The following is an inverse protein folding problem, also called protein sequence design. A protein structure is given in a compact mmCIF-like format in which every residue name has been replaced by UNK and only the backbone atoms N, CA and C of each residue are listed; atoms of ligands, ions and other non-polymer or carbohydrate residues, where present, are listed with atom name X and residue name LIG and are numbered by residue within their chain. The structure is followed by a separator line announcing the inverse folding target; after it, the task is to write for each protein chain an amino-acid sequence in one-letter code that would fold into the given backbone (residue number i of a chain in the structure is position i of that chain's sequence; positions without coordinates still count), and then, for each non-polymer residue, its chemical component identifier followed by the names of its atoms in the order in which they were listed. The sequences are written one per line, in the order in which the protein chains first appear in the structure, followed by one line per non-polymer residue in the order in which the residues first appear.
data_IF_671051055977
#
_entry.id   IF_671051055977
#
_cell.length_a   1.000
_cell.length_b   1.000
_cell.length_c   1.000
_cell.angle_alpha   90.00
_cell.angle_beta   90.00
_cell.angle_gamma   90.00
#
_symmetry.space_group_name_H-M   'P 1'
#
loop_
_entity.id
_entity.type
_entity.pdbx_description
1 polymer ?
#
# COMPACT_ATOMS: atom_id res chain seq x y z
N UNK A 1 23.24 -4.96 56.71
CA UNK A 1 23.98 -4.02 55.21
C UNK A 1 24.07 -5.27 54.14
N UNK A 2 23.25 -5.22 53.24
CA UNK A 2 22.96 -6.32 51.89
C UNK A 2 24.50 -6.74 51.32
N UNK A 3 25.26 -7.47 51.50
CA UNK A 3 26.27 -7.56 50.55
C UNK A 3 26.01 -7.58 49.27
N UNK A 4 25.79 -6.72 48.04
CA UNK A 4 25.67 -7.56 46.93
C UNK A 4 27.05 -8.13 46.48
N UNK A 5 26.47 -9.05 46.08
CA UNK A 5 27.53 -10.11 45.67
C UNK A 5 28.02 -9.97 44.25
N UNK A 6 29.36 -9.05 43.71
CA UNK A 6 30.03 -8.95 42.73
C UNK A 6 29.93 -9.22 41.21
N UNK A 7 29.14 -10.72 41.07
CA UNK A 7 28.47 -11.22 40.07
C UNK A 7 27.26 -10.71 39.65
N UNK A 8 26.59 -10.37 40.51
CA UNK A 8 25.30 -9.70 40.32
C UNK A 8 24.90 -8.19 39.90
N UNK A 9 26.31 -7.42 40.25
CA UNK A 9 26.68 -5.96 39.29
C UNK A 9 27.16 -5.94 38.23
N UNK A 10 27.95 -6.30 38.17
CA UNK A 10 28.14 -6.93 36.73
C UNK A 10 27.19 -7.18 35.88
N UNK A 11 26.25 -8.28 35.88
CA UNK A 11 24.65 -8.33 35.04
C UNK A 11 24.27 -7.13 35.16
N UNK A 12 23.88 -6.79 35.83
CA UNK A 12 23.01 -5.30 36.11
C UNK A 12 23.48 -4.29 34.84
N UNK A 13 24.75 -3.85 34.86
CA UNK A 13 25.34 -2.87 34.00
C UNK A 13 25.33 -3.72 32.80
N UNK A 14 25.64 -4.76 32.67
CA UNK A 14 25.75 -4.95 30.89
C UNK A 14 24.37 -5.07 30.61
N UNK A 15 23.24 -5.36 31.28
CA UNK A 15 21.93 -5.50 31.17
C UNK A 15 21.51 -3.68 30.70
N UNK A 16 22.15 -2.99 31.42
CA UNK A 16 21.80 -1.74 31.42
C UNK A 16 22.44 -1.09 30.08
N UNK A 17 23.69 -1.31 29.76
CA UNK A 17 24.81 -0.93 28.13
C UNK A 17 23.96 -1.37 27.32
N UNK A 18 23.29 -2.84 27.22
CA UNK A 18 22.79 -3.45 26.08
C UNK A 18 21.52 -2.62 25.30
N UNK A 19 20.25 -2.41 26.81
CA UNK A 19 19.51 -1.53 26.64
C UNK A 19 19.58 -0.34 26.40
N UNK A 20 20.21 0.98 26.72
CA UNK A 20 21.16 1.97 25.77
C UNK A 20 20.99 1.92 24.70
N UNK A 21 22.39 1.05 24.13
CA UNK A 21 22.81 0.61 23.10
C UNK A 21 21.35 0.35 22.20
N UNK A 22 20.89 -0.45 22.48
CA UNK A 22 19.72 -0.44 21.27
C UNK A 22 18.46 0.84 21.61
N UNK A 23 18.55 1.55 22.09
CA UNK A 23 17.82 2.72 22.40
C UNK A 23 18.38 3.85 21.56
N UNK A 24 20.06 3.81 22.02
CA UNK A 24 20.83 4.93 20.94
C UNK A 24 20.36 4.23 19.69
N UNK A 25 20.53 2.82 19.12
CA UNK A 25 20.55 2.21 17.70
C UNK A 25 19.13 2.52 17.30
N UNK A 26 18.01 2.27 17.77
CA UNK A 26 16.79 3.25 17.55
C UNK A 26 16.48 4.35 17.06
N UNK A 27 17.39 4.94 18.01
CA UNK A 27 17.18 6.68 17.88
C UNK A 27 18.89 7.18 16.62
N UNK A 28 19.62 6.39 16.78
CA UNK A 28 20.21 6.83 15.18
C UNK A 28 19.97 5.95 14.22
N UNK A 29 19.67 5.07 14.46
CA UNK A 29 19.84 3.53 12.90
C UNK A 29 18.27 3.51 12.36
N UNK A 30 17.65 5.11 12.55
CA UNK A 30 16.50 5.12 11.23
C UNK A 30 15.11 4.01 11.73
N UNK A 31 15.28 3.51 12.78
CA UNK A 31 13.76 3.16 12.75
C UNK A 31 12.95 3.78 12.86
N UNK A 32 12.37 4.66 11.70
CA UNK A 32 11.03 5.07 11.45
C UNK A 32 10.23 3.81 11.14
N UNK A 33 9.32 3.83 11.77
CA UNK A 33 7.93 2.90 11.18
C UNK A 33 7.60 3.71 9.71
N UNK A 34 8.10 1.90 9.44
CA UNK A 34 8.15 2.59 8.07
C UNK A 34 6.56 3.28 7.14
N UNK A 35 7.19 4.38 6.39
CA UNK A 35 6.14 5.19 5.91
C UNK A 35 4.51 5.23 6.04
N UNK A 36 3.69 5.96 6.00
CA UNK A 36 2.45 6.17 6.74
C UNK A 36 1.85 4.44 6.29
N UNK A 37 1.06 3.47 6.66
CA UNK A 37 0.85 2.38 6.66
C UNK A 37 -0.46 2.33 5.40
N UNK A 38 -0.12 1.54 4.52
CA UNK A 38 -1.12 2.22 3.12
C UNK A 38 -2.33 2.36 3.73
N UNK A 39 -3.20 3.40 3.24
CA UNK A 39 -4.88 2.98 3.28
C UNK A 39 -5.83 2.18 2.31
N UNK A 40 -6.80 1.75 2.98
CA UNK A 40 -7.08 0.84 2.35
C UNK A 40 -8.56 1.15 1.72
N UNK A 41 -8.75 1.06 0.32
CA UNK A 41 -10.04 0.97 -0.16
C UNK A 41 -10.85 -0.44 -0.93
N UNK A 42 -12.37 -0.49 -0.73
CA UNK A 42 -12.86 -1.22 -1.40
C UNK A 42 -13.22 -1.27 -2.77
N UNK A 43 -13.50 -2.32 -3.65
CA UNK A 43 -14.17 -2.11 -5.11
C UNK A 43 -15.29 -2.76 -5.71
N UNK A 44 -16.03 -2.72 -6.16
CA UNK A 44 -17.37 -3.05 -6.39
C UNK A 44 -18.35 -2.63 -5.59
N UNK A 45 -19.78 -3.35 -6.02
CA UNK A 45 -21.03 -2.90 -5.51
C UNK A 45 -20.33 -3.71 -3.94
N UNK A 46 -21.57 -2.25 -2.90
CA UNK A 46 -21.46 -1.80 -1.61
C UNK A 46 -19.31 -1.73 -1.50
N UNK A 47 -18.65 -1.77 -2.20
CA UNK A 47 -17.22 -0.86 -1.77
C UNK A 47 -17.52 0.29 -1.76
N UNK A 48 -16.43 1.11 -1.26
CA UNK A 48 -15.53 2.17 -1.07
C UNK A 48 -15.64 2.83 -2.50
N UNK A 49 -14.90 2.25 -3.74
CA UNK A 49 -15.10 2.91 -5.09
C UNK A 49 -16.44 2.36 -5.80
N UNK A 50 -17.24 3.20 -6.62
CA UNK A 50 -18.34 2.30 -7.37
C UNK A 50 -17.64 2.12 -8.78
N UNK A 51 -16.83 2.54 -9.32
CA UNK A 51 -16.00 1.25 -10.33
C UNK A 51 -14.07 1.36 -9.90
N UNK A 52 -13.73 0.54 -10.33
CA UNK A 52 -12.14 0.53 -10.22
C UNK A 52 -11.76 -0.18 -11.16
N UNK A 53 -11.95 -0.10 -12.66
CA UNK A 53 -11.21 -1.28 -13.76
C UNK A 53 -9.46 -1.13 -14.46
N UNK A 54 -8.61 -0.35 -13.42
CA UNK A 54 -7.35 -0.12 -13.60
C UNK A 54 -6.54 -1.14 -13.41
N UNK A 55 -5.62 -1.73 -14.23
CA UNK A 55 -4.57 -2.53 -14.18
C UNK A 55 -2.92 -1.68 -13.86
N UNK A 56 -2.00 -2.79 -13.65
CA UNK A 56 -0.53 -2.16 -13.34
C UNK A 56 -0.43 -1.70 -14.61
N UNK A 57 0.48 -0.46 -14.15
CA UNK A 57 0.62 0.56 -15.11
C UNK A 57 0.08 1.64 -15.57
N UNK A 58 -1.23 1.25 -15.17
CA UNK A 58 -2.12 2.41 -15.56
C UNK A 58 -2.44 3.43 -14.95
N UNK A 59 -2.66 4.82 -15.67
CA UNK A 59 -3.16 6.03 -14.61
C UNK A 59 -4.12 6.55 -14.87
N UNK A 60 -5.07 7.20 -14.27
CA UNK A 60 -6.13 7.51 -13.95
C UNK A 60 -6.52 9.26 -13.48
N UNK A 61 -7.39 10.08 -13.77
CA UNK A 61 -7.99 11.18 -12.90
C UNK A 61 -9.03 10.75 -12.08
N UNK A 62 -8.93 11.53 -10.97
CA UNK A 62 -10.09 11.43 -9.95
C UNK A 62 -9.33 11.23 -8.71
N UNK A 63 -9.92 11.89 -7.34
CA UNK A 63 -9.75 11.35 -6.37
C UNK A 63 -10.24 10.32 -5.91
N UNK A 64 -8.91 9.62 -5.52
CA UNK A 64 -8.76 8.45 -4.95
C UNK A 64 -9.67 8.48 -3.19
N UNK A 65 -11.11 8.28 -3.00
CA UNK A 65 -11.56 8.29 -2.15
C UNK A 65 -13.09 7.51 -2.02
N UNK A 66 -13.70 7.26 -1.20
CA UNK A 66 -14.95 6.99 -1.46
C UNK A 66 -15.69 7.73 -2.55
N UNK A 67 -16.86 6.99 -2.95
CA UNK A 67 -17.48 7.25 -4.30
C UNK A 67 -16.83 7.39 -5.58
N UNK A 68 -15.08 7.57 -5.71
CA UNK A 68 -14.27 7.40 -6.47
C UNK A 68 -14.61 6.29 -7.38
N UNK A 69 -14.69 6.98 -9.08
CA UNK A 69 -14.69 6.18 -10.25
C UNK A 69 -13.89 6.24 -11.50
N UNK A 70 -13.06 4.77 -10.94
CA UNK A 70 -12.32 4.59 -11.98
C UNK A 70 -12.28 3.31 -13.42
N UNK A 71 -12.88 4.30 -14.12
CA UNK A 71 -14.00 3.34 -15.27
C UNK A 71 -13.11 4.26 -16.41
N UNK A 72 -13.41 3.85 -17.91
CA UNK A 72 -12.63 4.03 -19.27
C UNK A 72 -12.65 5.84 -19.27
N UNK A 73 -13.56 6.24 -18.51
CA UNK A 73 -14.02 8.08 -18.45
C UNK A 73 -12.64 8.31 -17.61
N UNK A 74 -11.88 7.95 -17.10
CA UNK A 74 -10.67 8.24 -16.00
C UNK A 74 -9.82 8.14 -16.28
N UNK A 75 -9.43 7.42 -17.78
CA UNK A 75 -8.45 6.94 -18.40
C UNK A 75 -7.50 8.14 -18.28
N UNK A 76 -6.35 8.08 -18.00
CA UNK A 76 -4.89 9.02 -18.22
C UNK A 76 -3.61 8.58 -19.11
N UNK A 77 -2.79 9.03 -19.80
CA UNK A 77 -1.66 9.06 -20.15
C UNK A 77 -0.67 9.04 -19.43
N UNK A 78 -0.18 8.27 -18.95
CA UNK A 78 0.86 8.56 -17.79
C UNK A 78 2.24 8.59 -18.46
N UNK A 79 2.89 9.91 -17.33
CA UNK A 79 3.65 10.98 -17.93
C UNK A 79 2.79 12.26 -18.78
N UNK A 80 1.94 12.31 -18.36
CA UNK A 80 1.01 13.67 -18.57
C UNK A 80 0.39 13.63 -16.93
N UNK A 81 -0.11 14.70 -16.95
CA UNK A 81 -0.95 15.29 -15.53
C UNK A 81 -2.14 14.35 -15.02
N UNK A 82 -1.82 13.73 -14.51
CA UNK A 82 -2.50 12.77 -13.77
C UNK A 82 -3.03 12.40 -12.15
N UNK A 83 -4.15 11.76 -11.55
CA UNK A 83 -4.24 11.97 -10.17
C UNK A 83 -4.06 10.71 -9.29
N UNK A 84 -3.80 9.51 -10.14
CA UNK A 84 -3.51 8.21 -9.52
C UNK A 84 -2.94 7.28 -10.12
N UNK A 85 -1.71 6.51 -10.07
CA UNK A 85 -1.57 5.67 -10.68
C UNK A 85 -1.05 4.22 -9.84
N UNK A 86 -1.53 2.94 -11.10
CA UNK A 86 -1.49 1.78 -10.62
C UNK A 86 0.17 1.35 -10.33
N UNK A 87 1.12 1.13 -9.19
CA UNK A 87 2.22 0.89 -9.28
C UNK A 87 2.42 -0.39 -9.01
N UNK A 88 1.57 -1.32 -8.78
CA UNK A 88 1.89 -2.31 -8.81
C UNK A 88 -0.25 -3.73 -8.64
N UNK A 89 -0.27 -4.58 -9.28
CA UNK A 89 -1.48 -5.48 -9.21
C UNK A 89 -1.05 -7.04 -8.90
N UNK A 90 -1.75 -7.43 -8.25
CA UNK A 90 -1.72 -8.82 -8.51
C UNK A 90 -3.27 -9.83 -7.92
N UNK A 91 -3.24 -10.92 -8.23
CA UNK A 91 -4.76 -11.51 -8.00
C UNK A 91 -4.46 -12.94 -7.49
N UNK A 92 -4.33 -12.39 -5.78
CA UNK A 92 -3.48 -13.90 -4.95
C UNK A 92 -4.31 -15.17 -4.76
N UNK A 93 -6.15 -14.82 -5.18
CA UNK A 93 -6.36 -16.31 -5.50
C UNK A 93 -6.86 -16.14 -7.16
N UNK A 94 -7.00 -17.22 -7.77
CA UNK A 94 -6.91 -17.36 -8.84
C UNK A 94 -8.35 -17.30 -9.20
N UNK A 95 -9.30 -16.76 -10.08
CA UNK A 95 -10.63 -16.46 -10.41
C UNK A 95 -11.24 -17.82 -10.94
N UNK A 96 -10.69 -18.85 -11.69
CA UNK A 96 -10.94 -19.97 -11.72
C UNK A 96 -11.18 -20.95 -10.63
N UNK A 97 -10.61 -21.04 -9.64
CA UNK A 97 -11.29 -21.39 -8.41
C UNK A 97 -12.55 -20.97 -8.01
N UNK A 98 -13.53 -21.99 -7.31
CA UNK A 98 -14.77 -21.39 -6.69
C UNK A 98 -13.49 -21.27 -5.08
N UNK A 99 -13.82 -20.09 -3.98
CA UNK A 99 -13.37 -19.94 -3.22
C UNK A 99 -14.50 -18.70 -2.23
N UNK A 100 -14.29 -19.43 -1.12
CA UNK A 100 -15.32 -18.23 -0.30
C UNK A 100 -14.72 -16.87 -0.06
N UNK A 101 -15.05 -15.60 0.07
CA UNK A 101 -14.34 -14.83 0.36
C UNK A 101 -13.93 -14.83 1.26
N UNK A 102 -12.86 -14.45 1.97
CA UNK A 102 -11.94 -14.70 3.40
C UNK A 102 -11.99 -13.62 4.62
N UNK A 103 -13.09 -12.70 3.82
CA UNK A 103 -13.87 -11.79 5.06
C UNK A 103 -13.27 -10.53 4.29
N UNK A 104 -13.89 -8.95 5.12
CA UNK A 104 -13.00 -7.75 4.32
C UNK A 104 -11.76 -7.70 5.39
N UNK A 105 -11.59 -7.86 6.39
CA UNK A 105 -10.47 -7.39 7.04
C UNK A 105 -9.33 -8.27 6.24
N UNK A 106 -9.73 -9.52 6.69
CA UNK A 106 -8.59 -10.53 5.73
C UNK A 106 -7.94 -9.88 4.49
N UNK A 107 -8.83 -9.03 3.72
CA UNK A 107 -8.60 -8.49 2.30
C UNK A 107 -7.64 -7.47 2.38
N UNK A 108 -8.45 -6.42 3.58
CA UNK A 108 -7.33 -5.00 3.75
C UNK A 108 -6.34 -5.37 4.43
N UNK A 109 -5.80 -6.32 5.16
CA UNK A 109 -4.65 -6.71 5.50
C UNK A 109 -3.65 -7.49 4.77
N UNK A 110 -3.99 -7.92 3.80
CA UNK A 110 -3.25 -8.25 2.71
C UNK A 110 -2.98 -7.45 1.62
N UNK A 111 -4.18 -6.63 1.87
CA UNK A 111 -3.90 -4.85 0.46
C UNK A 111 -2.75 -4.07 1.24
N UNK A 112 -2.90 -4.12 2.66
CA UNK A 112 -1.47 -3.48 3.55
C UNK A 112 -0.55 -4.07 2.86
N UNK A 113 -0.25 -5.46 3.65
CA UNK A 113 0.73 -6.13 3.79
C UNK A 113 1.42 -6.29 2.47
N UNK A 114 0.82 -5.87 1.42
CA UNK A 114 0.95 -6.49 -0.25
C UNK A 114 1.88 -5.10 -0.83
N UNK A 115 1.10 -3.86 -0.31
CA UNK A 115 1.00 -2.65 -1.06
C UNK A 115 2.63 -2.13 0.46
N UNK A 116 2.73 -2.32 1.21
CA UNK A 116 4.37 -1.62 2.25
C UNK A 116 5.09 -2.63 1.34
N UNK A 117 4.89 -3.71 1.00
CA UNK A 117 6.31 -4.34 0.02
C UNK A 117 6.84 -2.90 -1.04
N UNK A 118 5.83 -1.95 -1.43
CA UNK A 118 6.70 -1.18 -2.43
C UNK A 118 6.63 -0.02 -2.10
N UNK A 119 6.23 0.78 -0.77
CA UNK A 119 6.71 1.63 -0.25
C UNK A 119 7.61 1.16 0.88
N UNK A 120 8.27 0.38 0.91
CA UNK A 120 9.33 -0.29 1.85
C UNK A 120 10.50 -0.71 0.94
N UNK A 121 10.24 -0.63 -0.13
CA UNK A 121 11.34 -0.86 -1.58
C UNK A 121 11.50 0.13 -1.87
N UNK A 122 13.25 0.23 -2.57
CA UNK A 122 13.42 1.46 -3.34
C UNK A 122 12.75 1.21 -4.56
N UNK A 123 11.82 0.67 -5.02
CA UNK A 123 11.55 0.57 -5.87
C UNK A 123 9.98 2.07 -6.74
N UNK A 124 9.79 2.52 -5.54
CA UNK A 124 9.51 3.77 -5.71
C UNK A 124 10.87 4.59 -5.60
N UNK A 125 11.60 4.94 -6.86
CA UNK A 125 12.21 5.91 -6.98
C UNK A 125 11.86 7.09 -7.84
N UNK A 126 12.25 8.64 -6.74
CA UNK A 126 11.06 9.64 -7.56
C UNK A 126 12.74 9.85 -8.81
N UNK A 127 12.24 8.97 -9.78
CA UNK A 127 12.24 9.20 -11.59
C UNK A 127 12.11 10.09 -11.90
N UNK A 128 13.09 11.65 -12.58
CA UNK A 128 12.37 12.36 -12.78
C UNK A 128 11.17 13.48 -12.19
N UNK A 129 10.42 13.07 -11.58
CA UNK A 129 9.58 13.81 -11.36
C UNK A 129 9.12 15.42 -10.57
N UNK A 130 10.10 15.39 -9.84
CA UNK A 130 9.86 16.16 -8.65
C UNK A 130 9.40 16.33 -7.40
N UNK A 131 8.90 15.44 -7.51
CA UNK A 131 7.53 14.57 -6.36
C UNK A 131 8.38 14.14 -5.07
N UNK A 132 8.32 14.65 -4.03
CA UNK A 132 9.57 13.81 -3.16
C UNK A 132 8.56 12.57 -2.57
N UNK A 133 9.85 11.34 -2.32
CA UNK A 133 8.94 10.32 -1.90
C UNK A 133 7.80 10.47 -0.37
N UNK A 134 8.27 11.59 -0.23
CA UNK A 134 7.15 11.92 1.41
C UNK A 134 5.93 12.45 1.16
N UNK A 135 5.66 13.34 0.27
CA UNK A 135 4.62 13.73 -0.63
C UNK A 135 3.47 12.60 -1.36
N UNK A 136 3.85 11.24 -1.73
CA UNK A 136 3.18 10.39 -2.27
C UNK A 136 2.47 9.68 -0.89
N UNK A 137 1.35 9.14 -1.14
CA UNK A 137 0.69 8.06 -0.40
C UNK A 137 0.11 7.24 -1.26
N UNK A 138 0.26 5.95 -0.89
CA UNK A 138 -0.06 4.80 -1.41
C UNK A 138 -1.14 4.41 -0.87
N UNK A 139 -2.25 3.78 -1.56
CA UNK A 139 -3.75 3.44 -0.96
C UNK A 139 -3.57 1.56 -1.97
N UNK A 140 -3.88 0.69 -1.06
CA UNK A 140 -4.56 -0.62 -1.74
C UNK A 140 -5.91 -0.66 -2.00
N UNK A 141 -6.21 -0.41 -3.39
CA UNK A 141 -7.50 -1.18 -3.57
C UNK A 141 -7.57 -2.40 -3.83
N UNK A 142 -8.60 -3.40 -3.06
CA UNK A 142 -9.15 -4.49 -2.77
C UNK A 142 -10.63 -4.98 -3.19
N UNK A 143 -10.97 -6.21 -3.24
CA UNK A 143 -12.32 -6.12 -4.00
C UNK A 143 -13.27 -6.10 -2.62
N UNK A 144 -14.38 -5.96 -3.28
CA UNK A 144 -15.39 -6.11 -2.08
C UNK A 144 -15.97 -7.33 -2.19
N UNK A 145 -16.99 -8.15 -0.45
CA UNK A 145 -17.42 -9.18 -1.05
C UNK A 145 -17.93 -9.66 -2.50
N UNK A 146 -18.89 -8.79 -3.04
CA UNK A 146 -19.40 -8.79 -4.01
C UNK A 146 -18.80 -8.78 -5.19
N UNK A 147 -18.00 -8.02 -5.39
CA UNK A 147 -16.91 -8.06 -6.17
C UNK A 147 -15.89 -9.49 -6.53
N UNK A 148 -15.31 -9.68 -5.67
CA UNK A 148 -15.14 -10.96 -5.48
C UNK A 148 -15.57 -12.67 -5.90
N UNK A 149 -16.94 -12.52 -5.46
CA UNK A 149 -17.91 -13.39 -5.47
C UNK A 149 -18.33 -13.31 -6.94
N UNK A 150 -18.45 -12.18 -7.92
CA UNK A 150 -18.59 -12.49 -9.61
C UNK A 150 -17.48 -12.48 -9.87
N UNK A 151 -16.69 -13.85 -10.64
CA UNK A 151 -15.70 -13.39 -11.96
C UNK A 151 -16.30 -13.03 -12.71
N UNK A 152 -17.16 -12.37 -13.38
CA UNK A 152 -17.80 -11.91 -14.56
C UNK A 152 -17.48 -10.39 -14.14
N UNK A 153 -17.67 -9.94 -13.63
CA UNK A 153 -17.58 -8.37 -13.04
C UNK A 153 -16.13 -7.49 -13.75
N UNK A 154 -17.01 -6.72 -14.20
CA UNK A 154 -15.70 -5.56 -14.80
C UNK A 154 -15.54 -4.46 -14.28
N UNK A 155 -16.34 -4.30 -12.54
CA UNK A 155 -15.90 -3.62 -12.15
C UNK A 155 -14.30 -3.54 -11.05
N UNK A 156 -14.05 -4.73 -11.79
CA UNK A 156 -12.23 -4.82 -11.48
C UNK A 156 -11.74 -4.64 -12.70
N UNK A 157 -10.05 -4.44 -12.40
CA UNK A 157 -9.12 -4.71 -13.69
C UNK A 157 -9.52 -5.39 -14.80
N UNK A 158 -8.44 -5.49 -15.60
CA UNK A 158 -9.07 -6.51 -16.79
C UNK A 158 -7.69 -7.79 -16.31
N UNK A 159 -7.46 -7.70 -15.18
CA UNK A 159 -6.98 -8.70 -14.57
C UNK A 159 -7.83 -9.80 -13.70
N UNK A 160 -9.23 -8.85 -13.60
CA UNK A 160 -10.55 -9.91 -12.85
C UNK A 160 -10.29 -9.82 -11.73
N UNK A 161 -11.70 -10.06 -11.10
CA UNK A 161 -12.65 -9.28 -9.66
C UNK A 161 -11.88 -9.65 -8.86
N UNK A 162 -10.40 -10.47 -8.40
CA UNK A 162 -10.22 -10.59 -7.59
C UNK A 162 -9.09 -10.06 -7.48
N UNK A 163 -8.28 -8.97 -8.33
CA UNK A 163 -7.14 -7.99 -7.98
C UNK A 163 -6.36 -7.49 -7.21
N UNK A 164 -6.12 -7.40 -6.03
CA UNK A 164 -5.32 -6.60 -5.37
C UNK A 164 -4.52 -5.49 -6.17
N UNK A 165 -4.62 -3.72 -5.96
CA UNK A 165 -3.68 -2.87 -6.62
C UNK A 165 -3.31 -2.22 -5.45
N UNK A 166 -1.78 -1.49 -5.42
CA UNK A 166 -1.46 -0.72 -5.05
C UNK A 166 -1.29 0.76 -6.11
N UNK A 167 -2.16 1.70 -5.85
CA UNK A 167 -2.24 2.79 -6.03
C UNK A 167 -1.69 3.92 -5.17
N UNK A 168 -0.55 4.86 -6.16
CA UNK A 168 -0.09 5.94 -5.88
C UNK A 168 -0.39 7.15 -6.11
N UNK A 169 -0.67 8.25 -5.47
CA UNK A 169 -1.32 9.72 -5.77
C UNK A 169 -0.37 10.17 -4.43
N UNK A 170 -0.38 11.98 -5.10
CA UNK A 170 0.18 12.78 -3.87
C UNK A 170 -0.69 12.84 -3.00
N UNK A 171 0.03 13.32 -1.74
CA UNK A 171 -0.91 13.98 -0.53
C UNK A 171 -0.98 15.12 -0.57
N UNK A 172 -0.74 16.13 -1.22
CA UNK A 172 -1.46 17.25 -1.24
C UNK A 172 -2.85 16.96 -2.25
N UNK A 173 -2.78 16.25 -2.96
CA UNK A 173 -4.04 16.40 -4.28
C UNK A 173 -3.65 16.91 -5.17
N UNK A 174 -2.08 17.48 -5.40
CA UNK A 174 -1.89 18.22 -6.60
C UNK A 174 -1.68 16.90 -7.91
N UNK A 175 -1.62 16.84 -8.98
CA UNK A 175 -1.45 15.71 -10.09
C UNK A 175 -0.03 14.98 -10.24
N UNK A 176 0.12 14.27 -9.97
CA UNK A 176 1.33 13.32 -10.49
C UNK A 176 1.43 14.10 -12.18
N UNK A 177 2.72 14.08 -12.37
CA UNK A 177 3.34 14.83 -14.03
C UNK A 177 4.12 13.56 -14.59
N UNK A 178 4.80 12.81 -13.89
CA UNK A 178 5.73 11.42 -14.32
C UNK A 178 5.15 10.20 -13.96
N UNK A 179 5.78 9.34 -14.59
CA UNK A 179 5.61 8.23 -14.26
C UNK A 179 6.44 6.65 -13.17
N UNK A 180 5.80 6.45 -12.18
CA UNK A 180 5.84 5.52 -11.19
C UNK A 180 6.20 4.27 -11.49
N UNK A 181 5.22 3.62 -11.93
CA UNK A 181 5.58 1.98 -12.37
C UNK A 181 6.85 1.80 -12.99
N UNK A 182 7.40 0.90 -12.37
CA UNK A 182 8.44 0.41 -12.81
C UNK A 182 8.40 -0.91 -13.66
N UNK A 183 7.85 -0.86 -14.63
CA UNK A 183 7.64 -1.66 -15.98
C UNK A 183 8.74 -1.50 -16.88
#
# INVERSE_FOLDING_TARGET
MPQVSRPVALATGAVVLALLLLLVGAMLGGYRPFAAQPDVLTYGADGDLEEFVLFDGQCARGELASGGTFGSSADAQCGEPHDVEVIAARTPIDSSRPVAYPGEGAMRDYGRAYCALFVDSELLVPTSSGVDREDLRVTAVVPSEAAFADPRSTAGSAAGARQVSCVISRGDGEPLTDRFSVI
#
